data_IF_580148800248
#
_entry.id   IF_580148800248
#
_cell.length_a   1.000
_cell.length_b   1.000
_cell.length_c   1.000
_cell.angle_alpha   90.00
_cell.angle_beta   90.00
_cell.angle_gamma   90.00
#
_symmetry.space_group_name_H-M   'P 1'
#
loop_
_entity.id
_entity.type
_entity.pdbx_description
1 polymer ?
#
# COMPACT_ATOMS: atom_id res chain seq x y z
N UNK A 1 35.14 12.76 13.73
CA UNK A 1 34.53 11.45 12.71
C UNK A 1 33.98 10.59 13.99
N UNK A 2 33.09 10.17 13.46
CA UNK A 2 32.51 8.82 14.31
C UNK A 2 32.80 7.82 13.34
N UNK A 3 32.94 7.23 13.87
CA UNK A 3 33.55 5.51 13.61
C UNK A 3 32.04 4.56 12.90
N UNK A 4 32.21 4.21 11.96
CA UNK A 4 31.28 3.10 11.03
C UNK A 4 30.57 2.21 12.15
N UNK A 5 31.48 1.57 13.43
CA UNK A 5 31.19 0.51 14.32
C UNK A 5 30.39 1.30 15.63
N UNK A 6 30.31 2.56 15.61
CA UNK A 6 29.27 3.29 16.65
C UNK A 6 27.74 3.41 15.32
N UNK A 7 28.28 3.84 14.73
CA UNK A 7 26.58 3.77 13.55
C UNK A 7 26.10 2.53 13.73
N UNK A 8 26.61 1.41 14.14
CA UNK A 8 25.79 0.29 13.66
C UNK A 8 25.77 -0.01 15.16
N UNK A 9 25.65 0.27 16.30
CA UNK A 9 25.26 -0.01 17.78
C UNK A 9 24.73 0.72 18.40
N UNK A 10 23.52 0.28 19.12
CA UNK A 10 23.01 1.23 20.09
C UNK A 10 24.10 0.63 21.45
N UNK A 11 24.46 1.24 22.26
CA UNK A 11 25.13 1.22 22.98
C UNK A 11 26.50 0.23 22.93
N UNK A 12 26.03 -1.41 23.49
CA UNK A 12 26.18 -2.49 23.73
C UNK A 12 25.27 -3.58 22.53
N UNK A 13 24.62 -2.84 22.08
CA UNK A 13 23.56 -3.39 21.15
C UNK A 13 23.87 -3.56 19.66
N UNK A 14 23.77 -4.38 18.75
CA UNK A 14 24.21 -4.35 17.33
C UNK A 14 22.75 -3.43 16.76
N UNK A 15 22.98 -2.95 15.98
CA UNK A 15 21.52 -1.74 15.28
C UNK A 15 20.60 -3.14 14.88
N UNK A 16 21.37 -4.04 13.85
CA UNK A 16 20.68 -5.06 13.27
C UNK A 16 19.59 -5.46 14.63
N UNK A 17 19.64 -6.13 15.89
CA UNK A 17 18.91 -6.69 16.65
C UNK A 17 18.33 -5.78 17.46
N UNK A 18 18.30 -4.79 17.07
CA UNK A 18 17.30 -3.38 17.67
C UNK A 18 16.30 -3.67 16.86
N UNK A 19 16.80 -3.62 15.40
CA UNK A 19 15.75 -3.48 14.11
C UNK A 19 14.80 -5.25 13.76
N UNK A 20 15.50 -5.85 14.19
CA UNK A 20 15.06 -7.39 14.42
C UNK A 20 13.91 -7.41 15.62
N UNK A 21 14.48 -6.81 16.67
CA UNK A 21 13.13 -7.01 17.97
C UNK A 21 12.16 -6.26 17.63
N UNK A 22 12.29 -4.81 17.10
CA UNK A 22 11.11 -3.90 16.45
C UNK A 22 10.14 -4.55 15.77
N UNK A 23 10.58 -5.40 14.77
CA UNK A 23 9.96 -5.54 13.54
C UNK A 23 9.57 -7.07 14.13
N UNK A 24 10.17 -8.07 15.12
CA UNK A 24 9.23 -8.93 15.50
C UNK A 24 8.30 -8.77 15.76
N UNK A 25 8.19 -7.79 17.38
CA UNK A 25 7.28 -7.41 18.23
C UNK A 25 6.34 -6.56 17.30
N UNK A 26 6.28 -5.75 16.10
CA UNK A 26 5.37 -4.98 15.79
C UNK A 26 4.86 -5.92 14.48
N UNK A 27 5.60 -7.09 14.12
CA UNK A 27 4.97 -8.40 13.37
C UNK A 27 3.94 -9.33 14.40
N UNK A 28 4.65 -9.57 15.66
CA UNK A 28 3.44 -10.68 16.59
C UNK A 28 1.71 -9.82 16.88
N UNK A 29 2.62 -8.36 17.55
CA UNK A 29 1.27 -7.49 17.98
C UNK A 29 0.41 -7.08 16.19
N UNK A 30 0.67 -6.64 15.13
CA UNK A 30 0.32 -6.91 13.35
C UNK A 30 -0.58 -8.28 13.59
N UNK A 31 -0.05 -9.37 13.55
CA UNK A 31 -0.81 -10.13 13.56
C UNK A 31 -1.54 -10.97 14.09
N UNK A 32 -1.76 -10.41 15.83
CA UNK A 32 -2.44 -10.44 16.77
C UNK A 32 -3.52 -10.00 16.60
N UNK A 33 -3.61 -8.68 15.81
CA UNK A 33 -4.57 -7.83 15.58
C UNK A 33 -5.38 -8.20 14.47
N UNK A 34 -4.52 -8.95 13.14
CA UNK A 34 -5.35 -9.08 11.77
C UNK A 34 -6.02 -10.48 12.61
N UNK A 35 -4.86 -11.46 12.91
CA UNK A 35 -6.56 -12.61 13.88
C UNK A 35 -7.51 -12.15 14.19
N UNK A 36 -7.47 -11.51 15.37
CA UNK A 36 -8.94 -10.76 16.08
C UNK A 36 -9.73 -10.48 15.01
N UNK A 37 -9.16 -9.39 13.99
CA UNK A 37 -10.29 -8.99 13.23
C UNK A 37 -11.09 -10.09 12.04
N UNK A 38 -9.88 -10.95 11.91
CA UNK A 38 -10.18 -11.86 11.29
C UNK A 38 -11.40 -12.66 11.74
N UNK A 39 -11.24 -13.11 13.45
CA UNK A 39 -12.15 -14.00 14.08
C UNK A 39 -13.84 -12.97 14.29
N UNK A 40 -13.53 -11.93 14.37
CA UNK A 40 -14.52 -11.09 14.15
C UNK A 40 -15.54 -10.81 13.22
N UNK A 41 -14.83 -10.95 12.04
CA UNK A 41 -15.79 -11.26 10.29
C UNK A 41 -16.38 -12.59 10.33
N UNK A 42 -15.82 -13.28 10.78
CA UNK A 42 -15.97 -14.50 10.54
C UNK A 42 -17.55 -15.07 11.84
N UNK A 43 -18.13 -14.32 12.33
CA UNK A 43 -18.93 -14.21 13.40
C UNK A 43 -20.32 -13.45 12.69
N UNK A 44 -19.87 -12.83 11.29
CA UNK A 44 -20.58 -12.01 10.87
C UNK A 44 -21.72 -13.14 9.99
N UNK A 45 -22.92 -12.64 9.45
CA UNK A 45 -23.79 -13.30 8.93
C UNK A 45 -23.58 -13.61 7.31
N UNK A 46 -24.01 -14.77 6.66
CA UNK A 46 -23.97 -14.89 5.66
C UNK A 46 -24.16 -13.44 4.64
N UNK A 47 -22.69 -12.83 3.53
CA UNK A 47 -23.18 -12.18 3.06
C UNK A 47 -23.07 -12.26 1.79
N UNK A 48 -23.87 -12.20 0.87
CA UNK A 48 -23.25 -12.17 -0.67
C UNK A 48 -22.63 -11.33 -0.94
N UNK A 49 -21.08 -11.74 -1.33
CA UNK A 49 -20.39 -10.43 -1.60
C UNK A 49 -20.13 -9.79 -2.88
N UNK A 50 -21.38 -11.28 -3.60
CA UNK A 50 -21.13 -10.73 -5.49
C UNK A 50 -22.32 -10.26 -5.72
N UNK A 51 -23.07 -10.00 -4.79
CA UNK A 51 -24.57 -9.46 -4.82
C UNK A 51 -24.13 -8.21 -4.99
N UNK A 52 -23.88 -7.41 -6.67
CA UNK A 52 -23.66 -6.07 -6.59
C UNK A 52 -22.05 -5.85 -7.23
N UNK A 53 -21.80 -6.56 -7.20
CA UNK A 53 -20.13 -6.35 -7.66
C UNK A 53 -20.00 -4.67 -8.35
N UNK A 54 -21.03 -4.69 -9.06
CA UNK A 54 -20.73 -3.06 -9.88
C UNK A 54 -20.94 -2.22 -8.69
N UNK A 55 -21.63 -1.89 -8.34
CA UNK A 55 -21.48 -1.03 -6.97
C UNK A 55 -21.18 -1.17 -6.13
N UNK A 56 -20.27 -1.95 -6.04
CA UNK A 56 -19.04 -2.26 -4.84
C UNK A 56 -17.95 -1.52 -5.31
N UNK A 57 -17.86 -1.90 -6.71
CA UNK A 57 -16.51 -1.50 -7.19
C UNK A 57 -16.65 0.17 -7.65
N UNK A 58 -17.49 0.74 -8.04
CA UNK A 58 -18.03 1.93 -7.82
C UNK A 58 -18.01 2.86 -6.58
N UNK A 59 -18.36 2.11 -5.29
CA UNK A 59 -18.12 2.17 -3.87
C UNK A 59 -16.44 2.74 -3.60
N UNK A 60 -16.13 1.67 -4.06
CA UNK A 60 -14.75 0.74 -3.97
C UNK A 60 -13.90 1.82 -4.46
N UNK A 61 -13.73 2.15 -5.78
CA UNK A 61 -13.17 3.03 -6.70
C UNK A 61 -13.03 4.69 -5.93
N UNK A 62 -14.73 5.46 -5.93
CA UNK A 62 -14.71 6.32 -5.66
C UNK A 62 -14.83 7.28 -4.22
N UNK A 63 -14.80 5.56 -3.30
CA UNK A 63 -13.77 6.34 -1.97
C UNK A 63 -12.25 5.95 -1.94
N UNK A 64 -11.95 4.99 -2.49
CA UNK A 64 -10.24 4.63 -2.29
C UNK A 64 -9.87 5.23 -3.18
N UNK A 65 -9.68 5.52 -4.40
CA UNK A 65 -9.52 6.47 -5.40
C UNK A 65 -9.68 7.95 -6.10
N UNK A 66 -10.94 7.95 -5.53
CA UNK A 66 -11.52 9.66 -6.03
C UNK A 66 -11.54 10.15 -4.57
N UNK A 67 -11.24 9.27 -3.47
CA UNK A 67 -10.81 9.94 -1.46
C UNK A 67 -11.90 10.48 -1.56
N UNK A 68 -13.30 10.46 -2.06
CA UNK A 68 -15.20 11.35 -1.90
C UNK A 68 -14.96 11.49 -0.65
N UNK A 69 -14.67 10.71 0.94
CA UNK A 69 -15.12 10.90 2.02
C UNK A 69 -13.73 11.98 2.38
N UNK A 70 -12.82 11.89 2.04
CA UNK A 70 -11.05 12.66 2.62
C UNK A 70 -11.73 14.26 1.69
N UNK A 71 -11.98 14.31 0.70
CA UNK A 71 -12.52 15.58 0.00
C UNK A 71 -13.70 16.33 0.94
N UNK A 72 -14.19 16.03 1.55
CA UNK A 72 -15.44 16.53 2.63
C UNK A 72 -14.60 17.80 2.91
N UNK A 73 -13.51 17.70 3.75
CA UNK A 73 -13.00 18.93 3.88
C UNK A 73 -12.06 19.58 2.55
N UNK A 74 -12.41 20.79 2.39
CA UNK A 74 -11.58 21.11 0.92
C UNK A 74 -10.17 20.94 1.16
N UNK A 75 -9.50 22.15 2.29
CA UNK A 75 -8.15 21.80 2.53
C UNK A 75 -7.54 20.96 2.35
N UNK A 76 -7.38 20.16 3.73
CA UNK A 76 -6.71 19.25 4.53
C UNK A 76 -7.04 17.99 3.63
N UNK A 77 -8.18 17.77 2.77
CA UNK A 77 -8.54 16.53 2.30
C UNK A 77 -7.80 16.57 1.21
N UNK A 78 -7.64 17.72 0.09
CA UNK A 78 -6.97 18.06 -0.92
C UNK A 78 -5.72 17.52 -0.83
N UNK A 79 -4.85 17.87 0.40
CA UNK A 79 -3.67 17.61 0.28
C UNK A 79 -3.51 16.03 0.97
N UNK A 80 -4.17 15.51 1.81
CA UNK A 80 -4.12 14.86 1.75
C UNK A 80 -4.37 13.43 0.50
N UNK A 81 -5.76 13.72 -0.44
CA UNK A 81 -5.35 13.02 -1.67
C UNK A 81 -4.03 13.58 -2.28
N UNK A 82 -3.12 14.43 -2.48
CA UNK A 82 -2.38 14.94 -3.53
C UNK A 82 -1.36 13.89 -2.59
N UNK A 83 -0.99 13.92 -1.52
CA UNK A 83 -0.38 12.88 -1.05
C UNK A 83 -0.19 11.53 -0.74
N UNK A 84 -1.87 11.05 -0.76
CA UNK A 84 -2.48 9.87 -1.36
C UNK A 84 -1.45 9.21 -2.90
N UNK A 85 -1.74 10.38 -3.94
CA UNK A 85 -1.67 10.14 -5.16
C UNK A 85 -0.32 9.99 -5.85
N UNK A 86 0.51 10.71 -4.87
CA UNK A 86 2.07 10.53 -4.87
C UNK A 86 2.64 9.66 -4.75
N UNK A 87 1.98 8.98 -3.26
CA UNK A 87 2.27 7.67 -2.73
C UNK A 87 2.02 6.81 -3.99
N UNK A 88 1.09 6.65 -4.50
CA UNK A 88 0.36 6.09 -5.58
C UNK A 88 1.58 5.88 -6.56
N UNK A 89 1.52 7.17 -7.08
CA UNK A 89 2.73 7.23 -8.71
C UNK A 89 4.30 6.16 -8.06
N UNK A 90 4.51 6.75 -6.57
CA UNK A 90 5.92 6.35 -6.39
C UNK A 90 5.35 4.31 -6.00
N UNK A 91 4.49 4.09 -5.93
CA UNK A 91 4.33 2.55 -5.48
C UNK A 91 4.24 2.13 -6.91
N UNK A 92 3.63 2.62 -7.94
CA UNK A 92 3.49 1.77 -9.61
C UNK A 92 4.99 1.77 -10.14
N UNK A 93 6.00 2.98 -10.05
CA UNK A 93 7.03 2.82 -10.65
C UNK A 93 8.03 1.70 -9.92
N UNK A 94 7.80 1.85 -8.31
CA UNK A 94 8.47 0.74 -7.78
C UNK A 94 8.37 -0.07 -8.40
N UNK A 95 7.06 -0.74 -8.34
CA UNK A 95 6.45 -2.12 -8.91
C UNK A 95 6.70 -2.57 -10.00
N UNK A 96 7.24 -1.45 -11.07
CA UNK A 96 7.47 -1.15 -13.01
C UNK A 96 9.06 -1.86 -12.48
N UNK A 97 9.42 -1.66 -11.97
CA UNK A 97 11.48 -1.72 -11.44
C UNK A 97 11.29 -2.84 -10.59
N UNK A 98 10.73 -3.27 -9.49
CA UNK A 98 10.34 -4.62 -9.28
C UNK A 98 9.74 -6.26 -10.28
N UNK A 99 9.67 -5.63 -11.40
CA UNK A 99 9.31 -6.68 -12.49
C UNK A 99 10.54 -6.61 -13.18
N UNK A 100 11.76 -5.58 -12.99
CA UNK A 100 12.34 -5.89 -14.14
C UNK A 100 11.68 -4.97 -15.61
N UNK A 101 10.63 -4.26 -15.11
CA UNK A 101 10.70 -3.28 -16.62
C UNK A 101 9.69 -4.32 -17.36
N UNK A 102 9.06 -5.83 -17.12
CA UNK A 102 8.64 -6.92 -17.66
C UNK A 102 7.09 -6.08 -17.95
N UNK A 103 6.65 -5.55 -17.17
CA UNK A 103 5.35 -4.97 -16.89
C UNK A 103 4.90 -4.73 -18.18
N UNK A 104 5.24 -3.50 -18.76
CA UNK A 104 4.60 -2.99 -19.79
C UNK A 104 4.86 -3.19 -21.17
N UNK A 105 6.08 -4.75 -21.18
CA UNK A 105 5.61 -5.08 -22.86
C UNK A 105 4.49 -6.08 -22.60
N UNK A 106 4.02 -6.92 -21.13
CA UNK A 106 2.93 -7.42 -20.75
C UNK A 106 1.70 -7.05 -21.55
N UNK A 107 1.15 -5.16 -20.93
CA UNK A 107 0.07 -4.46 -21.39
C UNK A 107 0.46 -4.23 -22.66
N UNK A 108 1.56 -4.27 -23.62
CA UNK A 108 1.46 -3.87 -24.77
C UNK A 108 0.88 -4.82 -25.61
N UNK A 109 1.47 -6.50 -24.99
CA UNK A 109 0.48 -7.34 -25.63
C UNK A 109 -0.72 -7.49 -25.80
N UNK A 110 -1.57 -6.64 -24.86
CA UNK A 110 -3.13 -6.45 -25.10
C UNK A 110 -3.28 -5.60 -25.77
N UNK A 111 -2.94 -4.52 -25.67
CA UNK A 111 -3.09 -3.30 -26.08
C UNK A 111 -1.54 -2.16 -26.02
N UNK A 112 -1.36 -1.79 -27.26
CA UNK A 112 -0.41 -0.09 -27.61
C UNK A 112 -0.98 0.72 -26.39
N UNK A 113 -2.22 1.39 -26.61
CA UNK A 113 -2.85 2.05 -25.57
C UNK A 113 -2.69 1.85 -24.02
N UNK A 114 -2.50 0.71 -23.38
CA UNK A 114 -2.61 0.09 -22.16
C UNK A 114 -1.13 0.29 -21.94
N UNK A 115 -0.05 0.13 -22.80
CA UNK A 115 1.40 0.47 -22.23
C UNK A 115 1.71 2.18 -22.19
N UNK A 116 1.08 2.45 -23.19
CA UNK A 116 1.30 4.28 -23.16
C UNK A 116 0.84 4.85 -21.88
N UNK A 117 -0.62 3.86 -21.35
CA UNK A 117 -1.24 4.88 -19.90
C UNK A 117 -0.25 4.43 -18.92
N UNK A 118 0.40 3.26 -18.72
CA UNK A 118 1.10 2.83 -17.67
C UNK A 118 2.61 3.40 -17.75
N UNK A 119 2.85 4.03 -19.19
CA UNK A 119 4.30 4.76 -18.99
C UNK A 119 4.00 6.47 -18.74
N UNK A 120 2.81 7.03 -19.07
CA UNK A 120 2.62 8.07 -17.91
C UNK A 120 2.06 7.78 -16.81
N UNK A 121 1.81 6.57 -15.64
CA UNK A 121 2.04 6.57 -14.80
C UNK A 121 3.27 6.35 -13.77
N UNK A 122 4.38 6.00 -14.60
CA UNK A 122 5.73 5.23 -13.90
C UNK A 122 6.36 6.39 -14.72
#
# INVERSE_FOLDING_TARGET
MIDAFEATYFGSVPGWAVIMFIWGAAGILFTTQVVQAARLIRLGGPDDRFQDIGGRMREWLSGWLGQKRVLEDRFIGTLHAMIFWGFLALATDMFDLATGGRFEPLLAGISPMLANLWNLLV
#
